data_IF_938626382660
#
_entry.id   IF_938626382660
#
_cell.length_a   1.000
_cell.length_b   1.000
_cell.length_c   1.000
_cell.angle_alpha   90.00
_cell.angle_beta   90.00
_cell.angle_gamma   90.00
#
_symmetry.space_group_name_H-M   'P 1'
#
loop_
_entity.id
_entity.type
_entity.pdbx_description
1 polymer ?
#
# COMPACT_ATOMS: atom_id res chain seq x y z
N UNK A 1 -50.50 9.26 49.14
CA UNK A 1 -49.05 9.65 48.49
C UNK A 1 -49.15 8.23 47.53
N UNK A 2 -49.55 8.06 46.59
CA UNK A 2 -49.17 9.23 45.39
C UNK A 2 -48.19 7.98 44.38
N UNK A 3 -48.13 7.93 42.98
CA UNK A 3 -49.03 7.82 42.29
C UNK A 3 -47.97 6.53 41.16
N UNK A 4 -48.74 5.63 40.98
CA UNK A 4 -48.85 5.20 39.93
C UNK A 4 -48.91 6.29 38.19
N UNK A 5 -48.22 6.36 36.96
CA UNK A 5 -48.34 7.31 36.27
C UNK A 5 -48.29 6.65 34.80
N UNK A 6 -49.10 6.13 34.26
CA UNK A 6 -49.20 5.54 33.07
C UNK A 6 -48.93 6.92 31.75
N UNK A 7 -48.22 6.17 30.57
CA UNK A 7 -48.76 7.60 29.72
C UNK A 7 -48.71 6.78 28.20
N UNK A 8 -49.70 5.96 27.94
CA UNK A 8 -50.12 5.78 26.80
C UNK A 8 -50.31 6.53 25.78
N UNK A 9 -50.31 5.93 24.11
CA UNK A 9 -51.23 6.60 23.12
C UNK A 9 -50.62 8.11 22.97
N UNK A 10 -49.72 8.83 22.36
CA UNK A 10 -50.66 9.84 21.32
C UNK A 10 -49.30 10.01 20.67
N UNK A 11 -49.68 9.44 19.28
CA UNK A 11 -48.88 10.32 17.73
C UNK A 11 -49.50 9.37 16.49
N UNK A 12 -50.81 8.53 16.61
CA UNK A 12 -51.23 8.07 15.18
C UNK A 12 -51.68 9.69 15.06
N UNK A 13 -51.02 10.82 13.84
CA UNK A 13 -51.51 11.73 13.05
C UNK A 13 -50.50 11.90 12.76
N UNK A 14 -49.86 11.73 11.71
CA UNK A 14 -49.06 12.81 10.84
C UNK A 14 -48.66 12.00 9.76
N UNK A 15 -49.34 10.96 8.87
CA UNK A 15 -49.55 10.75 7.48
C UNK A 15 -50.72 10.66 7.16
N UNK A 16 -50.99 11.80 6.45
CA UNK A 16 -52.16 11.80 5.18
C UNK A 16 -52.18 13.02 4.86
N UNK A 17 -52.02 12.76 3.20
CA UNK A 17 -52.44 14.23 2.22
C UNK A 17 -51.42 14.72 2.09
N UNK A 18 -50.66 13.63 0.54
CA UNK A 18 -49.98 14.14 -0.72
C UNK A 18 -50.25 13.11 -2.05
N UNK A 19 -51.76 12.92 -1.95
CA UNK A 19 -51.97 12.59 -3.63
C UNK A 19 -53.76 12.74 -3.57
N UNK A 20 -54.03 14.16 -4.23
CA UNK A 20 -54.55 14.70 -5.44
C UNK A 20 -53.98 15.95 -5.77
N UNK A 21 -55.18 16.01 -7.03
CA UNK A 21 -55.28 16.96 -7.93
C UNK A 21 -53.96 17.44 -8.82
N UNK A 22 -53.69 17.27 -10.00
CA UNK A 22 -53.89 18.12 -10.92
C UNK A 22 -53.90 17.08 -12.00
N UNK A 23 -54.91 16.60 -13.06
CA UNK A 23 -55.46 16.14 -14.01
C UNK A 23 -56.28 17.51 -14.93
N UNK A 24 -56.21 17.24 -16.26
CA UNK A 24 -57.22 17.68 -17.24
C UNK A 24 -56.38 19.21 -17.64
N UNK A 25 -55.93 19.10 -19.18
CA UNK A 25 -56.22 19.61 -20.26
C UNK A 25 -55.58 19.09 -21.45
N UNK A 26 -56.27 18.45 -22.58
CA UNK A 26 -56.45 18.73 -23.76
C UNK A 26 -55.61 18.61 -25.18
N UNK A 27 -55.76 17.37 -25.28
CA UNK A 27 -55.39 16.89 -26.73
C UNK A 27 -55.65 17.90 -28.07
N UNK A 28 -54.29 18.07 -29.08
CA UNK A 28 -54.93 17.27 -30.26
C UNK A 28 -53.42 16.52 -31.00
N UNK A 29 -54.25 15.11 -31.46
CA UNK A 29 -53.18 14.48 -32.26
C UNK A 29 -52.83 14.97 -33.48
N UNK A 30 -51.56 14.74 -33.82
CA UNK A 30 -51.10 14.35 -35.19
C UNK A 30 -50.27 12.98 -35.72
N UNK A 31 -50.56 12.29 -36.21
CA UNK A 31 -49.58 10.74 -36.79
C UNK A 31 -48.77 11.65 -37.46
N UNK A 32 -47.71 11.08 -37.64
CA UNK A 32 -46.57 11.00 -38.92
C UNK A 32 -45.76 9.43 -38.78
N UNK A 33 -45.23 8.68 -39.52
CA UNK A 33 -44.11 8.29 -40.58
C UNK A 33 -42.88 7.91 -40.21
N UNK A 34 -43.18 6.53 -40.15
CA UNK A 34 -41.57 5.70 -40.46
C UNK A 34 -40.30 6.17 -41.22
N UNK A 35 -39.26 6.68 -41.09
CA UNK A 35 -38.13 7.06 -41.75
C UNK A 35 -37.95 5.54 -42.38
N UNK A 36 -38.12 5.62 -43.62
CA UNK A 36 -37.23 4.83 -44.72
C UNK A 36 -35.79 4.83 -45.07
N UNK A 37 -35.02 3.30 -45.02
CA UNK A 37 -33.82 3.51 -45.21
C UNK A 37 -33.29 4.64 -45.53
N UNK A 38 -31.85 5.14 -45.38
CA UNK A 38 -31.03 6.60 -46.02
C UNK A 38 -29.69 5.86 -46.24
N UNK A 39 -29.66 6.24 -47.78
CA UNK A 39 -28.59 5.55 -48.81
C UNK A 39 -27.49 6.28 -47.67
N UNK A 40 -26.04 5.38 -47.95
CA UNK A 40 -24.76 6.42 -47.47
C UNK A 40 -24.35 6.93 -48.48
N UNK A 41 -23.94 8.05 -48.09
CA UNK A 41 -23.44 9.42 -48.85
C UNK A 41 -21.59 8.94 -48.54
N UNK A 42 -20.81 8.91 -49.52
CA UNK A 42 -19.43 9.01 -49.23
C UNK A 42 -18.50 9.77 -48.49
N UNK A 43 -19.39 11.03 -47.72
CA UNK A 43 -19.00 12.07 -46.85
C UNK A 43 -18.38 11.30 -45.30
N UNK A 44 -19.05 10.33 -45.29
CA UNK A 44 -19.07 9.40 -43.86
C UNK A 44 -17.84 8.76 -43.62
N UNK A 45 -17.17 8.31 -44.73
CA UNK A 45 -16.10 7.40 -45.30
C UNK A 45 -14.38 8.56 -44.74
N UNK A 46 -15.05 9.59 -44.84
CA UNK A 46 -13.78 10.90 -44.76
C UNK A 46 -13.53 11.22 -43.35
N UNK A 47 -15.03 11.10 -42.20
CA UNK A 47 -14.59 11.42 -40.78
C UNK A 47 -14.50 10.23 -40.19
N UNK A 48 -14.38 9.15 -40.80
CA UNK A 48 -13.76 7.74 -40.32
C UNK A 48 -12.26 7.74 -40.61
N UNK A 49 -11.75 7.92 -41.40
CA UNK A 49 -10.72 7.73 -41.60
C UNK A 49 -9.53 9.17 -40.83
N UNK A 50 -10.18 10.26 -40.80
CA UNK A 50 -9.40 10.84 -40.12
C UNK A 50 -9.68 10.77 -38.29
N UNK A 51 -10.27 10.21 -38.06
CA UNK A 51 -10.42 9.52 -36.64
C UNK A 51 -9.62 8.04 -36.53
N UNK A 52 -9.98 7.25 -37.20
CA UNK A 52 -8.42 5.99 -37.41
C UNK A 52 -7.36 6.68 -37.22
N UNK A 53 -6.76 7.92 -37.94
CA UNK A 53 -5.41 8.32 -38.09
C UNK A 53 -4.78 9.28 -36.84
N UNK A 54 -6.04 9.84 -36.11
CA UNK A 54 -6.35 10.63 -34.76
C UNK A 54 -5.66 9.30 -33.70
N UNK A 55 -6.17 8.55 -33.49
CA UNK A 55 -6.33 7.24 -32.62
C UNK A 55 -5.02 6.57 -32.87
N UNK A 56 -4.48 6.23 -34.18
CA UNK A 56 -3.30 5.81 -34.56
C UNK A 56 -2.25 7.17 -34.16
N UNK A 57 -2.98 8.09 -34.53
CA UNK A 57 -1.43 9.30 -33.61
C UNK A 57 -1.55 9.19 -32.59
N UNK A 58 -2.30 9.24 -32.06
CA UNK A 58 -2.50 9.23 -30.21
C UNK A 58 -1.96 7.95 -29.71
N UNK A 59 -2.08 6.72 -30.16
CA UNK A 59 -1.52 5.44 -30.01
C UNK A 59 -0.08 5.75 -29.74
N UNK A 60 0.70 6.40 -30.98
CA UNK A 60 2.10 6.14 -31.27
C UNK A 60 2.63 7.25 -30.64
N UNK A 61 1.77 8.55 -30.09
CA UNK A 61 1.97 9.55 -29.08
C UNK A 61 2.51 8.96 -28.01
N UNK A 62 1.40 8.15 -27.34
CA UNK A 62 1.03 7.43 -26.08
C UNK A 62 2.46 6.43 -25.90
N UNK A 63 3.28 6.21 -26.94
CA UNK A 63 4.16 5.02 -27.18
C UNK A 63 5.80 5.54 -26.46
N UNK A 64 5.96 6.76 -27.22
CA UNK A 64 7.40 7.35 -26.81
C UNK A 64 7.22 8.09 -25.53
N UNK A 65 5.99 8.58 -24.65
CA UNK A 65 5.65 8.79 -23.56
C UNK A 65 5.62 7.68 -22.50
N UNK A 66 5.59 6.50 -22.63
CA UNK A 66 5.52 5.29 -22.22
C UNK A 66 7.01 4.57 -22.27
N UNK A 67 7.59 5.21 -23.18
CA UNK A 67 9.29 4.56 -23.31
C UNK A 67 9.77 5.58 -22.66
N UNK A 68 9.38 7.31 -22.62
CA UNK A 68 10.40 8.03 -21.86
C UNK A 68 10.26 8.03 -20.60
N UNK A 69 8.61 7.72 -19.97
CA UNK A 69 8.19 6.87 -18.33
C UNK A 69 9.40 5.79 -18.47
N UNK A 70 9.74 4.65 -18.92
CA UNK A 70 9.94 3.47 -18.89
C UNK A 70 11.62 3.88 -19.06
N UNK A 71 11.82 4.95 -19.62
CA UNK A 71 13.74 5.46 -19.78
C UNK A 71 13.93 6.36 -18.73
N UNK A 72 13.19 7.08 -18.10
CA UNK A 72 13.19 7.79 -16.81
C UNK A 72 13.29 6.38 -15.96
N UNK A 73 12.49 5.73 -15.94
CA UNK A 73 12.46 4.39 -14.78
C UNK A 73 13.48 3.69 -14.76
N UNK A 74 14.16 3.70 -16.20
CA UNK A 74 15.81 2.97 -15.95
C UNK A 74 16.65 4.05 -15.94
N UNK A 75 16.68 5.09 -16.29
CA UNK A 75 17.59 6.18 -15.44
C UNK A 75 17.93 6.18 -14.11
N UNK A 76 16.68 5.74 -13.24
CA UNK A 76 16.71 5.39 -11.59
C UNK A 76 16.96 3.88 -11.38
N UNK A 77 16.56 3.06 -12.22
CA UNK A 77 17.21 1.57 -12.12
C UNK A 77 18.94 1.63 -12.44
N UNK A 78 19.07 2.20 -13.43
CA UNK A 78 20.70 2.21 -13.63
C UNK A 78 21.55 3.01 -12.49
N UNK A 79 20.90 4.34 -11.96
CA UNK A 79 21.49 4.60 -10.43
C UNK A 79 21.33 3.69 -9.14
N UNK A 80 20.50 2.75 -9.17
CA UNK A 80 19.95 1.99 -8.20
C UNK A 80 20.76 0.55 -8.33
N UNK A 81 21.22 0.34 -10.00
CA UNK A 81 21.24 -1.22 -10.63
C UNK A 81 22.50 -1.26 -10.64
N UNK A 82 22.93 0.05 -10.98
CA UNK A 82 24.89 0.46 -11.78
C UNK A 82 25.14 0.71 -9.78
N UNK A 83 24.72 0.96 -8.72
CA UNK A 83 25.25 0.19 -7.81
C UNK A 83 24.93 -0.94 -7.23
N UNK A 84 26.29 -2.06 -8.29
CA UNK A 84 26.53 -2.91 -8.01
C UNK A 84 26.92 -3.43 -6.39
N UNK A 85 26.12 -2.74 -5.99
CA UNK A 85 26.29 -3.57 -4.14
C UNK A 85 25.60 -4.69 -4.03
N UNK A 86 26.35 -5.92 -4.16
CA UNK A 86 25.60 -7.01 -3.86
C UNK A 86 25.87 -6.89 -2.14
N UNK A 87 24.86 -6.38 -1.81
CA UNK A 87 24.19 -6.55 -0.42
C UNK A 87 24.21 -8.35 -0.47
N UNK A 88 24.73 -8.74 0.44
CA UNK A 88 25.17 -9.91 0.86
C UNK A 88 23.76 -10.05 1.54
N UNK A 89 22.80 -10.45 0.85
CA UNK A 89 21.57 -10.60 1.68
C UNK A 89 20.96 -11.60 2.64
N UNK A 90 22.62 -12.85 2.43
CA UNK A 90 22.30 -13.88 3.77
C UNK A 90 22.64 -13.39 5.00
N UNK A 91 21.49 -13.37 5.91
CA UNK A 91 21.53 -13.93 6.83
C UNK A 91 22.48 -14.93 7.26
N UNK A 92 23.88 -15.21 7.21
CA UNK A 92 24.65 -16.27 7.76
C UNK A 92 25.83 -16.98 6.66
N UNK A 93 26.22 -15.93 5.36
CA UNK A 93 27.59 -15.66 4.63
C UNK A 93 28.58 -15.94 5.82
N UNK A 94 29.50 -16.56 6.02
CA UNK A 94 30.45 -17.04 6.16
C UNK A 94 31.42 -15.21 6.03
N UNK A 95 31.83 -14.41 6.53
CA UNK A 95 32.48 -13.04 6.09
C UNK A 95 33.52 -13.65 4.97
N UNK A 96 33.53 -12.76 4.02
CA UNK A 96 34.54 -13.33 3.07
C UNK A 96 36.33 -13.59 3.93
N UNK A 97 36.79 -14.13 3.14
CA UNK A 97 38.42 -14.22 3.87
C UNK A 97 39.27 -13.77 4.20
N UNK A 98 39.02 -12.11 3.02
CA UNK A 98 39.82 -11.11 3.29
C UNK A 98 39.15 -9.99 4.94
N UNK A 99 38.14 -10.41 5.54
CA UNK A 99 37.64 -10.11 6.61
C UNK A 99 38.18 -11.06 7.66
N UNK A 100 38.76 -11.91 7.89
CA UNK A 100 39.25 -12.83 9.04
C UNK A 100 40.83 -11.80 10.06
N UNK A 101 41.60 -11.28 9.13
CA UNK A 101 42.62 -10.03 10.26
C UNK A 101 41.76 -8.74 10.29
N UNK A 102 40.95 -9.12 11.24
CA UNK A 102 40.41 -7.37 11.83
C UNK A 102 40.72 -6.65 12.82
N UNK A 103 40.50 -5.58 12.71
CA UNK A 103 40.64 -4.72 14.49
C UNK A 103 39.02 -4.28 14.28
N UNK A 104 39.08 -4.32 16.28
CA UNK A 104 37.19 -3.86 15.93
C UNK A 104 37.89 -2.66 17.35
N UNK A 105 36.96 -1.62 16.92
CA UNK A 105 36.77 -0.79 18.09
C UNK A 105 35.14 -0.48 18.80
N UNK A 106 35.29 -0.95 19.92
CA UNK A 106 33.83 -0.70 20.93
C UNK A 106 33.50 0.65 21.35
N UNK A 107 32.46 1.03 21.23
CA UNK A 107 32.14 1.91 22.33
C UNK A 107 30.34 1.45 23.08
N UNK A 108 30.58 2.37 24.39
CA UNK A 108 28.83 2.22 25.50
C UNK A 108 28.63 3.52 25.23
N UNK A 109 27.05 3.25 25.38
CA UNK A 109 27.02 4.72 25.52
C UNK A 109 25.22 4.78 26.28
N UNK A 110 25.48 5.39 26.61
CA UNK A 110 23.71 5.60 28.28
C UNK A 110 22.83 6.24 28.02
N UNK A 111 21.82 6.15 27.91
CA UNK A 111 20.72 7.06 27.80
C UNK A 111 19.41 7.00 28.88
N UNK A 112 19.01 7.85 29.34
CA UNK A 112 18.91 7.53 30.66
C UNK A 112 17.43 9.17 30.82
N UNK A 113 16.06 8.76 31.23
CA UNK A 113 15.00 9.56 31.26
C UNK A 113 14.91 10.29 29.32
N UNK A 114 14.83 9.16 28.45
CA UNK A 114 14.46 9.46 27.48
C UNK A 114 12.62 9.87 27.57
N UNK A 115 12.51 11.18 26.04
CA UNK A 115 11.44 10.92 25.93
C UNK A 115 11.32 11.32 24.57
N UNK A 116 12.37 11.46 23.74
CA UNK A 116 12.90 11.04 22.66
C UNK A 116 14.27 10.44 22.46
N UNK A 117 13.88 9.71 20.84
CA UNK A 117 15.68 9.18 20.87
C UNK A 117 15.57 9.54 19.21
N UNK A 118 17.07 9.34 19.00
CA UNK A 118 17.42 9.60 17.56
C UNK A 118 18.58 8.86 17.33
N UNK A 119 19.06 7.77 16.49
CA UNK A 119 19.79 7.29 16.02
C UNK A 119 20.34 7.54 14.40
N UNK A 120 21.07 7.92 14.07
CA UNK A 120 21.81 8.74 13.10
C UNK A 120 23.28 8.02 12.51
N UNK A 121 23.27 6.88 11.57
CA UNK A 121 24.55 5.87 11.06
C UNK A 121 24.43 6.70 9.62
N UNK A 122 25.71 7.38 9.70
CA UNK A 122 26.39 7.91 8.06
C UNK A 122 27.31 7.30 7.42
N UNK A 123 27.34 6.61 6.50
CA UNK A 123 28.53 6.19 5.34
C UNK A 123 29.05 7.12 5.03
N UNK A 124 30.47 7.74 4.59
CA UNK A 124 30.78 8.83 4.07
C UNK A 124 30.85 8.08 3.05
N UNK A 125 30.07 8.27 1.62
CA UNK A 125 30.68 7.23 0.73
C UNK A 125 30.28 8.44 -0.30
N UNK A 126 31.39 8.65 -1.49
CA UNK A 126 31.82 9.31 -2.22
C UNK A 126 31.36 8.81 -3.30
N UNK A 127 30.83 9.77 -4.55
CA UNK A 127 29.85 9.41 -5.75
C UNK A 127 30.77 8.54 -6.73
N UNK A 128 31.73 8.33 -6.63
CA UNK A 128 32.85 7.47 -7.43
C UNK A 128 32.66 6.02 -6.74
N UNK A 129 31.68 5.68 -6.41
CA UNK A 129 31.41 4.35 -5.54
C UNK A 129 31.66 3.20 -6.89
N UNK A 130 32.67 2.47 -6.75
CA UNK A 130 32.72 1.09 -7.52
C UNK A 130 32.76 -0.18 -6.63
N UNK A 131 31.65 -0.53 -6.68
CA UNK A 131 30.75 -1.77 -5.43
C UNK A 131 31.54 -3.07 -5.42
N UNK A 132 32.28 -3.13 -6.52
CA UNK A 132 32.39 -5.06 -7.07
C UNK A 132 33.76 -5.65 -5.56
N UNK A 133 34.17 -4.33 -4.92
CA UNK A 133 35.19 -5.69 -4.38
C UNK A 133 35.11 -5.44 -3.07
N UNK A 134 34.63 -3.99 -2.40
CA UNK A 134 34.38 -4.20 -0.92
C UNK A 134 33.30 -4.45 0.02
N UNK A 135 33.70 -5.13 0.92
CA UNK A 135 32.68 -5.97 1.96
C UNK A 135 31.94 -4.88 3.11
N UNK A 136 31.16 -4.24 2.99
CA UNK A 136 30.34 -3.10 3.98
C UNK A 136 29.22 -3.75 4.31
N UNK A 137 29.17 -4.08 5.48
CA UNK A 137 27.75 -4.70 6.42
C UNK A 137 27.91 -3.67 7.49
N UNK A 138 26.58 -3.16 7.89
CA UNK A 138 25.77 -2.53 8.87
C UNK A 138 24.52 -3.43 9.57
N UNK A 139 24.67 -3.38 10.99
CA UNK A 139 23.64 -4.01 11.46
C UNK A 139 22.75 -3.43 12.36
N UNK A 140 21.65 -2.76 12.95
CA UNK A 140 21.08 -2.05 13.65
C UNK A 140 19.86 -2.79 14.63
N UNK A 141 20.05 -2.84 15.43
CA UNK A 141 19.57 -4.10 16.36
C UNK A 141 18.79 -3.75 17.60
N UNK A 142 17.59 -3.22 17.78
CA UNK A 142 16.68 -3.34 18.96
C UNK A 142 16.11 -4.44 19.65
N UNK A 143 16.99 -4.36 20.84
CA UNK A 143 16.57 -5.91 21.65
C UNK A 143 15.95 -5.40 22.72
N UNK A 144 15.44 -6.20 23.44
CA UNK A 144 15.26 -6.00 24.89
C UNK A 144 16.45 -5.93 25.75
N UNK A 145 16.17 -4.83 26.86
CA UNK A 145 17.17 -4.99 27.82
C UNK A 145 17.42 -6.30 29.07
N UNK A 146 18.16 -6.82 29.65
CA UNK A 146 17.78 -7.15 31.14
C UNK A 146 17.26 -6.42 31.96
N UNK A 147 16.81 -7.28 32.72
CA UNK A 147 15.51 -6.80 33.75
C UNK A 147 16.38 -5.44 34.65
N UNK A 148 17.59 -6.22 34.71
CA UNK A 148 18.19 -5.06 35.84
C UNK A 148 18.80 -3.81 35.50
N UNK A 149 18.41 -3.74 33.84
CA UNK A 149 19.39 -2.43 33.13
C UNK A 149 18.50 -0.88 33.79
N UNK A 150 19.28 -0.30 34.71
CA UNK A 150 19.23 0.70 35.11
C UNK A 150 18.69 2.07 34.10
N UNK A 151 19.27 1.79 32.57
CA UNK A 151 19.57 2.50 31.83
C UNK A 151 17.98 2.54 30.76
N UNK A 152 17.48 3.52 30.09
CA UNK A 152 16.48 3.47 29.30
C UNK A 152 16.72 2.85 28.19
N UNK A 153 17.86 3.20 27.49
CA UNK A 153 18.65 2.95 25.92
C UNK A 153 20.08 2.78 26.66
N UNK A 154 20.22 1.18 26.33
CA UNK A 154 22.25 1.05 26.07
C UNK A 154 22.54 1.12 25.03
N UNK A 155 23.45 1.18 24.60
CA UNK A 155 24.05 1.45 22.85
C UNK A 155 25.09 0.75 23.14
N UNK A 156 25.32 -0.65 22.57
CA UNK A 156 26.71 -0.67 22.09
C UNK A 156 26.68 -1.24 20.68
N UNK A 157 28.25 -0.15 20.65
CA UNK A 157 28.57 -0.26 19.18
C UNK A 157 29.97 -0.96 19.00
N UNK A 158 30.45 -1.74 17.53
CA UNK A 158 31.10 -2.58 17.37
C UNK A 158 31.15 -2.11 15.86
N UNK A 159 33.14 -1.41 15.53
CA UNK A 159 33.05 -1.55 14.73
C UNK A 159 34.27 -2.32 13.89
N UNK A 160 33.91 -2.63 13.20
CA UNK A 160 35.54 -3.88 12.56
C UNK A 160 35.99 -3.73 11.22
N UNK A 161 37.10 -3.91 11.34
CA UNK A 161 37.72 -3.36 10.04
C UNK A 161 38.80 -3.79 10.04
N UNK A 162 39.44 -4.02 8.53
CA UNK A 162 40.37 -4.18 8.30
C UNK A 162 41.94 -3.30 8.23
N UNK A 163 40.95 -1.76 8.15
CA UNK A 163 42.01 -1.09 7.55
C UNK A 163 41.62 0.29 8.79
N UNK A 164 43.02 0.07 9.64
CA UNK A 164 43.01 0.97 10.79
C UNK A 164 42.74 2.59 10.87
N UNK A 165 42.63 2.91 9.78
CA UNK A 165 42.59 4.35 9.66
C UNK A 165 41.23 5.18 9.86
N UNK A 166 39.89 4.06 9.28
CA UNK A 166 39.06 3.93 9.06
C UNK A 166 38.62 3.74 11.07
N UNK A 167 39.37 3.13 11.35
CA UNK A 167 39.00 3.07 12.93
C UNK A 167 39.53 4.55 13.30
N UNK A 168 40.27 4.51 13.29
CA UNK A 168 40.85 6.29 13.54
C UNK A 168 40.34 7.14 13.41
N UNK A 169 39.92 7.45 12.19
CA UNK A 169 38.73 8.56 11.71
C UNK A 169 37.01 8.48 12.14
N UNK A 170 36.81 7.39 13.01
CA UNK A 170 35.57 7.11 13.11
C UNK A 170 35.07 8.50 14.35
N UNK A 171 33.95 9.11 13.94
CA UNK A 171 33.83 10.28 14.52
C UNK A 171 31.83 9.90 14.91
N UNK A 172 32.26 10.28 16.24
CA UNK A 172 30.52 10.26 17.46
C UNK A 172 30.27 10.96 17.38
N UNK A 173 28.98 12.02 17.55
CA UNK A 173 28.33 12.54 18.25
C UNK A 173 26.76 12.55 18.99
N UNK A 174 27.37 12.58 20.75
CA UNK A 174 26.33 12.02 21.53
C UNK A 174 25.77 13.07 22.01
N UNK A 175 24.25 13.61 22.39
CA UNK A 175 23.48 14.16 23.08
C UNK A 175 22.64 13.34 24.20
N UNK A 176 22.00 13.94 24.92
CA UNK A 176 21.17 13.55 25.84
C UNK A 176 19.91 12.60 25.66
N UNK A 177 19.89 12.96 23.67
CA UNK A 177 18.48 11.91 23.34
C UNK A 177 18.92 11.47 21.90
N UNK A 178 19.84 11.69 21.05
CA UNK A 178 20.63 11.47 20.35
C UNK A 178 22.52 10.31 20.17
N UNK A 179 22.56 10.08 19.03
CA UNK A 179 23.48 9.45 18.76
C UNK A 179 23.62 9.22 17.57
N UNK A 180 24.44 10.19 16.84
CA UNK A 180 25.46 10.31 15.56
C UNK A 180 26.58 9.27 15.20
N UNK A 181 26.63 8.35 14.38
CA UNK A 181 27.83 7.73 13.82
C UNK A 181 28.42 8.73 12.75
N UNK A 182 29.33 8.89 12.17
CA UNK A 182 29.77 9.09 10.98
C UNK A 182 31.30 8.04 10.67
N UNK A 183 30.94 7.68 9.91
CA UNK A 183 32.29 6.25 9.07
C UNK A 183 32.88 6.53 8.11
N UNK A 184 34.01 7.17 7.92
CA UNK A 184 34.64 7.06 6.98
C UNK A 184 35.24 5.94 5.89
N UNK A 185 34.70 5.92 4.78
CA UNK A 185 35.02 5.38 3.98
C UNK A 185 36.05 5.71 2.76
N UNK A 186 37.14 5.11 2.90
CA UNK A 186 38.15 5.41 1.67
C UNK A 186 38.14 4.84 0.57
N UNK A 187 38.49 5.49 -0.22
CA UNK A 187 38.46 6.14 -1.41
C UNK A 187 39.17 4.77 -2.60
N UNK A 188 40.22 4.71 -1.57
CA UNK A 188 41.42 3.64 -2.68
C UNK A 188 41.49 2.44 -2.33
N UNK A 189 40.63 1.87 -1.04
CA UNK A 189 40.63 0.67 -0.57
C UNK A 189 39.47 -0.64 -1.41
N UNK A 190 39.79 -1.19 -2.36
CA UNK A 190 39.07 -2.37 -3.46
C UNK A 190 38.62 -3.49 -1.88
N UNK A 191 40.11 -3.57 -0.86
CA UNK A 191 39.44 -4.84 0.07
C UNK A 191 38.82 -4.22 0.88
N UNK A 192 38.32 -3.44 1.44
CA UNK A 192 37.64 -2.83 2.11
C UNK A 192 36.45 -3.83 3.11
N UNK A 193 37.07 -4.27 3.99
CA UNK A 193 36.05 -4.69 4.94
C UNK A 193 35.32 -3.77 6.06
N UNK A 194 34.29 -3.92 5.81
CA UNK A 194 33.84 -2.77 7.37
C UNK A 194 32.48 -2.96 7.82
N UNK A 195 32.51 -4.08 8.78
CA UNK A 195 31.21 -4.22 9.50
C UNK A 195 30.98 -3.30 10.68
N UNK A 196 30.15 -3.05 10.61
CA UNK A 196 29.22 -2.25 11.90
C UNK A 196 27.91 -2.96 12.67
N UNK A 197 28.02 -2.70 14.24
CA UNK A 197 26.63 -3.35 14.79
C UNK A 197 26.73 -2.56 15.89
N UNK A 198 25.44 -2.07 15.68
CA UNK A 198 25.05 -1.06 16.73
C UNK A 198 23.24 -2.10 17.40
N UNK A 199 23.84 -2.45 18.71
CA UNK A 199 22.96 -3.19 19.67
C UNK A 199 22.19 -2.14 21.22
N UNK A 200 21.27 -2.05 20.55
CA UNK A 200 20.10 -0.87 21.21
C UNK A 200 19.74 -1.86 22.03
N UNK A 201 19.98 -1.85 23.71
CA UNK A 201 19.09 -2.72 24.76
C UNK A 201 18.32 -1.46 25.05
N UNK A 202 16.59 -2.07 24.80
CA UNK A 202 16.61 -0.88 25.35
C UNK A 202 15.01 -1.66 26.71
N UNK A 203 15.20 -0.35 27.71
CA UNK A 203 14.28 -1.19 28.77
C UNK A 203 13.17 -1.42 28.49
N UNK A 204 12.70 -2.57 28.76
CA UNK A 204 11.25 -3.14 28.47
C UNK A 204 9.67 -2.43 29.01
N UNK A 205 10.10 -1.50 29.80
CA UNK A 205 8.90 -0.52 30.50
C UNK A 205 9.34 0.55 29.64
N UNK A 206 9.82 0.98 28.82
CA UNK A 206 10.33 2.30 28.18
C UNK A 206 8.86 3.06 27.01
N UNK A 207 8.70 4.28 27.37
CA UNK A 207 7.54 4.55 27.11
C UNK A 207 8.36 5.98 26.16
N UNK A 208 8.73 5.73 24.98
CA UNK A 208 9.10 7.24 23.75
C UNK A 208 7.91 7.81 23.69
N UNK A 209 8.29 8.73 23.02
CA UNK A 209 7.37 9.92 22.89
C UNK A 209 7.77 10.14 20.99
N UNK A 210 8.96 9.70 20.37
CA UNK A 210 9.32 9.64 19.19
C UNK A 210 10.76 8.99 19.42
N UNK A 211 10.70 7.86 18.35
CA UNK A 211 11.82 6.90 18.44
C UNK A 211 12.20 7.38 16.60
N UNK A 212 13.17 8.18 16.60
CA UNK A 212 14.22 7.62 14.55
C UNK A 212 15.29 7.31 14.58
N UNK A 213 15.60 6.69 13.63
CA UNK A 213 16.42 5.81 13.27
C UNK A 213 16.75 6.41 12.02
N UNK A 214 18.09 6.67 11.48
CA UNK A 214 18.14 7.14 10.45
C UNK A 214 19.76 6.06 9.93
N UNK A 215 19.87 5.79 8.22
CA UNK A 215 21.01 4.90 8.26
C UNK A 215 20.89 5.16 6.61
N UNK A 216 22.56 5.12 6.21
CA UNK A 216 22.95 4.97 4.46
C UNK A 216 22.63 3.75 4.38
N UNK A 217 23.16 2.31 5.08
CA UNK A 217 23.38 1.20 4.74
C UNK A 217 23.10 1.10 6.39
N UNK A 218 21.83 -0.35 6.72
CA UNK A 218 21.68 -0.50 7.91
C UNK A 218 20.86 -2.04 7.46
N UNK A 219 21.03 -3.44 7.77
CA UNK A 219 20.05 -4.02 8.50
C UNK A 219 19.14 -3.74 9.99
N UNK A 220 18.19 -2.93 10.01
CA UNK A 220 17.61 -2.92 11.15
C UNK A 220 16.53 -4.18 11.46
N UNK A 221 17.00 -4.62 12.34
CA UNK A 221 16.21 -5.42 13.07
C UNK A 221 15.48 -4.74 14.84
N UNK A 222 14.55 -5.14 14.48
CA UNK A 222 13.04 -5.08 15.65
C UNK A 222 12.94 -5.93 16.42
N UNK A 223 13.33 -6.33 17.65
CA UNK A 223 12.80 -7.48 18.25
C UNK A 223 12.34 -6.95 19.59
N UNK A 224 11.71 -6.28 19.98
CA UNK A 224 11.22 -5.19 21.18
C UNK A 224 10.30 -5.49 21.91
N UNK A 225 9.69 -5.70 22.71
CA UNK A 225 8.44 -6.54 23.62
C UNK A 225 7.31 -5.42 23.63
N UNK A 226 5.89 -6.29 23.39
CA UNK A 226 4.70 -5.38 23.07
C UNK A 226 4.79 -4.34 24.48
N UNK A 227 5.34 -4.24 25.51
CA UNK A 227 5.72 -3.57 26.94
C UNK A 227 6.24 -2.00 26.84
N UNK A 228 7.08 -2.30 25.85
CA UNK A 228 7.66 -0.68 24.92
C UNK A 228 6.58 -0.05 23.71
N UNK A 229 6.48 0.83 24.38
CA UNK A 229 5.81 2.10 23.52
C UNK A 229 6.09 3.12 22.94
N UNK A 230 5.38 3.53 21.87
CA UNK A 230 5.86 5.00 21.29
C UNK A 230 4.38 5.21 20.73
N UNK A 231 4.77 6.65 21.85
CA UNK A 231 3.52 7.69 21.72
C UNK A 231 2.96 8.31 20.73
N UNK A 232 3.91 9.03 19.95
CA UNK A 232 3.28 9.68 18.76
C UNK A 232 4.02 8.85 17.52
N UNK A 233 5.43 9.25 17.33
CA UNK A 233 6.06 8.77 16.23
C UNK A 233 7.13 7.86 15.78
N UNK A 234 7.22 6.28 15.45
CA UNK A 234 8.09 6.22 14.59
C UNK A 234 8.61 6.09 13.36
N UNK A 235 9.97 5.99 13.29
CA UNK A 235 10.33 6.92 12.08
C UNK A 235 11.58 6.22 11.77
N UNK A 236 11.81 5.22 10.91
CA UNK A 236 12.90 4.29 10.30
C UNK A 236 13.34 5.03 8.73
N UNK A 237 14.47 5.09 8.21
CA UNK A 237 14.52 5.82 7.21
C UNK A 237 15.99 5.09 6.86
N UNK A 238 16.19 4.18 5.80
CA UNK A 238 17.20 3.85 5.83
C UNK A 238 17.14 3.61 3.66
N UNK A 239 18.76 4.35 3.59
CA UNK A 239 19.26 4.14 2.07
C UNK A 239 19.03 3.09 1.18
N UNK A 240 19.92 2.36 1.98
CA UNK A 240 20.39 0.85 1.42
C UNK A 240 19.69 -0.20 2.65
N UNK A 241 19.64 -1.68 2.54
CA UNK A 241 19.45 -2.28 3.73
C UNK A 241 18.03 -2.75 4.15
N UNK A 242 17.67 -3.67 4.65
CA UNK A 242 16.28 -4.54 5.05
C UNK A 242 15.72 -3.69 6.81
N UNK A 243 14.72 -3.52 6.49
CA UNK A 243 13.99 -3.48 8.04
C UNK A 243 13.21 -4.28 8.14
N UNK A 244 13.39 -5.84 9.33
CA UNK A 244 12.50 -6.65 9.96
C UNK A 244 11.94 -6.21 11.61
N UNK A 245 10.58 -6.06 11.37
CA UNK A 245 9.99 -6.34 12.81
C UNK A 245 9.22 -7.68 13.58
N UNK A 246 9.54 -7.63 14.42
CA UNK A 246 9.01 -9.15 15.09
C UNK A 246 8.51 -9.49 16.40
N UNK A 247 7.53 -8.74 16.45
CA UNK A 247 6.48 -7.64 15.99
C UNK A 247 6.74 -5.93 16.24
N UNK A 248 6.66 -5.41 15.36
CA UNK A 248 6.73 -3.99 15.65
C UNK A 248 6.04 -3.37 17.35
N UNK A 249 6.86 -2.44 17.92
CA UNK A 249 6.15 -1.83 18.94
C UNK A 249 5.00 -0.96 18.67
N UNK A 250 4.06 -0.72 19.45
CA UNK A 250 2.94 -0.07 19.26
C UNK A 250 3.19 1.30 19.07
N UNK A 251 2.68 1.84 18.33
CA UNK A 251 2.97 3.17 17.69
C UNK A 251 1.72 3.99 16.99
N UNK A 252 1.79 5.45 17.53
CA UNK A 252 0.22 6.27 16.76
C UNK A 252 0.08 6.18 15.34
N UNK A 253 1.79 6.82 14.94
CA UNK A 253 2.80 7.05 13.63
C UNK A 253 3.55 5.80 13.43
N UNK A 254 3.74 5.25 12.07
CA UNK A 254 5.16 4.20 11.78
C UNK A 254 5.16 4.68 10.64
N UNK A 255 6.36 5.11 10.20
CA UNK A 255 6.87 5.33 8.95
C UNK A 255 8.32 4.61 8.90
N UNK A 256 8.02 3.69 7.89
CA UNK A 256 9.25 3.01 7.53
C UNK A 256 9.75 4.01 5.79
N UNK A 257 10.88 3.66 5.51
CA UNK A 257 11.06 4.25 4.45
C UNK A 257 12.73 3.33 4.22
N UNK A 258 12.64 2.35 3.50
CA UNK A 258 14.17 1.62 2.79
C UNK A 258 14.37 2.21 1.19
N UNK A 259 15.30 2.92 0.79
CA UNK A 259 15.44 3.40 -0.60
C UNK A 259 16.21 1.99 -1.64
N UNK A 260 16.77 1.22 -1.20
CA UNK A 260 17.15 -0.06 -1.59
C UNK A 260 16.80 -1.27 -0.99
N UNK A 261 16.25 -2.23 -0.73
CA UNK A 261 16.00 -3.28 -0.25
C UNK A 261 14.76 -3.88 0.33
N UNK A 262 14.69 -3.95 1.26
CA UNK A 262 13.15 -4.97 2.34
C UNK A 262 12.41 -4.42 3.30
N UNK A 263 11.53 -4.13 3.81
CA UNK A 263 10.55 -4.29 4.70
C UNK A 263 9.91 -5.13 5.07
N UNK A 264 9.90 -6.03 6.18
CA UNK A 264 9.81 -7.10 6.59
C UNK A 264 8.97 -7.32 8.11
N UNK A 265 8.40 -8.44 8.11
CA UNK A 265 7.56 -8.85 9.26
C UNK A 265 6.06 -8.51 9.75
N UNK A 266 6.20 -7.96 10.93
CA UNK A 266 4.57 -7.87 11.67
C UNK A 266 4.53 -6.73 12.10
N UNK A 267 3.94 -5.76 11.43
CA UNK A 267 3.30 -4.57 11.87
C UNK A 267 1.96 -4.11 12.86
N UNK A 268 2.01 -3.43 13.45
CA UNK A 268 0.51 -2.43 13.79
C UNK A 268 0.30 -1.80 13.70
N UNK A 269 -0.88 -1.02 13.30
CA UNK A 269 -2.24 -0.07 12.76
C UNK A 269 -2.57 0.20 13.85
N UNK A 270 -2.20 1.90 14.46
CA UNK A 270 -3.09 2.24 15.22
C UNK A 270 -3.81 3.70 14.57
N UNK A 271 -2.84 4.41 14.46
CA UNK A 271 -3.66 5.45 13.01
C UNK A 271 -2.73 5.65 11.59
N UNK A 272 -1.67 5.88 11.75
CA UNK A 272 -0.63 5.75 10.34
C UNK A 272 0.08 4.85 10.34
N UNK A 273 0.03 3.34 9.02
CA UNK A 273 1.27 2.87 8.86
C UNK A 273 1.22 3.18 7.72
N UNK A 274 2.83 3.59 7.53
CA UNK A 274 3.45 3.98 5.70
C UNK A 274 4.94 3.31 5.64
N UNK A 275 4.48 2.66 4.89
CA UNK A 275 5.93 1.54 4.02
C UNK A 275 6.28 2.07 3.08
N UNK A 276 7.39 2.29 2.58
CA UNK A 276 7.77 3.18 1.00
C UNK A 276 9.06 2.40 1.15
N UNK A 277 9.17 1.94 0.16
CA UNK A 277 10.12 1.67 -0.88
C UNK A 277 10.56 2.23 -2.20
N UNK A 278 11.93 2.26 -2.78
CA UNK A 278 12.43 3.01 -3.90
C UNK A 278 12.71 1.71 -4.84
N UNK A 279 13.13 0.62 -4.63
CA UNK A 279 13.67 -0.82 -4.83
C UNK A 279 13.75 -1.57 -3.92
N UNK A 280 12.90 -2.49 -4.31
CA UNK A 280 12.64 -3.88 -3.73
C UNK A 280 11.31 -3.89 -3.08
N UNK A 281 11.38 -5.02 -1.91
CA UNK A 281 10.19 -5.74 -1.60
C UNK A 281 9.42 -4.98 -0.20
N UNK A 282 8.22 -5.22 -0.37
CA UNK A 282 7.09 -4.89 1.17
C UNK A 282 6.92 -6.19 1.06
N UNK A 283 6.82 -7.07 1.96
CA UNK A 283 6.27 -8.26 2.76
C UNK A 283 5.69 -8.24 4.34
N UNK A 284 4.74 -8.18 4.19
CA UNK A 284 4.51 -7.55 5.82
C UNK A 284 3.16 -8.26 5.95
N UNK A 285 2.91 -8.40 7.22
CA UNK A 285 1.62 -8.84 8.20
C UNK A 285 1.39 -7.75 8.70
N UNK A 286 0.17 -7.27 8.90
CA UNK A 286 -0.54 -5.88 9.13
C UNK A 286 -1.77 -6.24 10.37
N UNK A 287 -1.48 -6.02 11.86
CA UNK A 287 -2.47 -5.96 12.56
C UNK A 287 -3.37 -4.90 12.73
N UNK A 288 -4.25 -5.21 13.08
CA UNK A 288 -5.34 -3.76 13.32
C UNK A 288 -5.34 -3.54 14.86
N UNK A 289 -5.22 -2.59 15.07
CA UNK A 289 -5.09 -2.01 16.70
C UNK A 289 -6.68 -1.12 17.06
N UNK A 290 -7.18 -1.36 18.19
CA UNK A 290 -8.15 -0.62 18.73
C UNK A 290 -7.72 0.89 18.69
N UNK A 291 -9.22 1.79 18.03
CA UNK A 291 -8.60 3.06 18.19
C UNK A 291 -8.70 3.50 20.24
N UNK A 292 -7.65 4.47 19.67
CA UNK A 292 -8.03 5.19 20.76
C UNK A 292 -9.11 5.88 21.16
N UNK A 293 -9.46 5.96 22.71
CA UNK A 293 -11.00 6.30 22.68
C UNK A 293 -11.27 7.67 22.83
N UNK A 294 -10.16 8.69 22.63
CA UNK A 294 -10.46 9.99 22.42
C UNK A 294 -9.74 10.56 20.74
N UNK A 295 -9.78 9.39 19.83
CA UNK A 295 -9.36 9.34 18.64
C UNK A 295 -11.01 9.52 17.40
N UNK A 296 -10.63 10.11 17.02
CA UNK A 296 -11.82 9.22 15.52
C UNK A 296 -11.04 9.50 14.13
N UNK A 297 -9.09 9.62 14.42
CA UNK A 297 -8.69 8.97 12.87
C UNK A 297 -9.08 8.06 12.53
N UNK A 298 -9.17 7.65 11.27
CA UNK A 298 -9.09 6.50 10.24
C UNK A 298 -7.52 6.16 10.70
N UNK A 299 -7.49 4.43 10.71
CA UNK A 299 -6.40 3.81 10.87
C UNK A 299 -5.92 3.81 9.38
N UNK A 300 -4.81 4.23 8.86
CA UNK A 300 -4.39 4.29 7.48
C UNK A 300 -3.50 3.54 7.52
N UNK A 301 -3.64 2.74 6.34
CA UNK A 301 -2.32 2.01 5.72
C UNK A 301 -1.79 2.28 4.51
N UNK A 302 -0.59 2.97 4.23
CA UNK A 302 0.13 3.17 3.23
C UNK A 302 1.07 2.58 2.48
N UNK A 303 1.19 2.11 1.81
CA UNK A 303 2.13 0.87 1.01
C UNK A 303 2.89 1.68 0.03
N UNK A 304 4.05 2.13 -0.72
CA UNK A 304 4.49 2.92 -1.86
C UNK A 304 5.68 1.73 -2.19
N UNK A 305 5.82 1.11 -3.45
CA UNK A 305 7.23 1.06 -3.85
C UNK A 305 6.93 1.55 -5.64
N UNK A 306 8.52 2.22 -5.95
CA UNK A 306 8.81 2.45 -7.38
C UNK A 306 8.89 1.23 -8.29
N UNK A 307 10.03 0.31 -7.56
CA UNK A 307 10.23 -0.55 -7.93
C UNK A 307 10.21 -2.24 -7.01
N UNK A 308 9.20 -3.26 -7.21
CA UNK A 308 9.43 -4.14 -6.62
C UNK A 308 7.99 -5.02 -6.13
N UNK A 309 8.11 -5.89 -5.67
CA UNK A 309 6.86 -6.56 -5.28
C UNK A 309 6.20 -6.19 -3.50
N UNK A 310 4.58 -6.16 -3.87
CA UNK A 310 4.44 -6.14 -2.46
C UNK A 310 3.64 -7.63 -2.13
N UNK A 311 4.17 -8.02 -1.18
CA UNK A 311 3.17 -9.19 -0.38
C UNK A 311 2.49 -8.88 1.32
N UNK A 312 1.44 -8.02 1.31
CA UNK A 312 0.14 -7.62 2.58
C UNK A 312 -0.21 -8.53 2.75
N UNK A 313 -0.27 -9.10 3.94
CA UNK A 313 -1.27 -9.64 4.98
C UNK A 313 -2.16 -8.33 5.49
N UNK A 314 -3.36 -7.71 5.13
CA UNK A 314 -4.33 -7.01 6.23
C UNK A 314 -5.20 -7.30 6.44
N UNK A 315 -6.02 -7.71 7.18
CA UNK A 315 -5.56 -8.88 8.46
C UNK A 315 -4.99 -10.08 8.12
N UNK A 316 -4.04 -10.57 8.73
CA UNK A 316 -3.54 -11.80 8.53
C UNK A 316 -4.70 -12.82 9.00
N UNK A 317 -4.59 -14.21 7.90
CA UNK A 317 -5.53 -15.02 8.27
C UNK A 317 -6.08 -15.44 9.99
N UNK A 318 -4.84 -15.53 10.78
CA UNK A 318 -5.32 -15.65 11.95
C UNK A 318 -5.68 -14.73 13.01
N UNK A 319 -5.99 -13.59 12.28
CA UNK A 319 -6.26 -12.00 13.09
C UNK A 319 -8.13 -12.18 13.31
N UNK A 320 -8.81 -12.85 14.21
CA UNK A 320 -10.40 -13.29 14.40
C UNK A 320 -10.52 -11.92 14.65
N UNK A 321 -10.32 -10.49 15.60
CA UNK A 321 -10.90 -10.23 16.11
C UNK A 321 -10.24 -8.54 15.38
N UNK A 322 -10.94 -7.89 14.23
CA UNK A 322 -10.91 -6.51 13.87
C UNK A 322 -11.51 -5.48 14.54
N UNK A 323 -11.36 -4.41 15.34
CA UNK A 323 -11.48 -3.41 16.13
C UNK A 323 -12.70 -2.28 15.13
N UNK A 324 -13.97 -2.61 15.54
CA UNK A 324 -14.40 -1.37 15.60
C UNK A 324 -14.30 -0.22 15.21
N UNK A 325 -13.39 0.54 13.64
CA UNK A 325 -13.63 2.00 13.43
C UNK A 325 -13.08 1.81 11.89
N UNK A 326 -12.82 3.76 11.61
CA UNK A 326 -13.05 3.42 10.32
C UNK A 326 -11.86 3.19 9.80
N UNK A 327 -11.30 2.49 8.14
CA UNK A 327 -10.33 1.72 7.41
C UNK A 327 -10.15 2.60 6.09
N UNK A 328 -8.64 2.52 5.77
CA UNK A 328 -7.85 3.25 4.87
C UNK A 328 -7.19 2.46 4.18
N UNK A 329 -6.65 2.07 3.11
CA UNK A 329 -5.91 1.58 2.71
C UNK A 329 -5.57 2.27 1.44
N UNK A 330 -4.20 2.31 0.92
CA UNK A 330 -3.54 3.02 -0.23
C UNK A 330 -2.16 2.08 -0.64
N UNK A 331 -2.05 1.07 -1.54
CA UNK A 331 -1.43 0.87 -2.37
C UNK A 331 -0.93 1.09 -3.53
N UNK A 332 0.45 1.67 -3.75
CA UNK A 332 1.03 2.43 -5.12
C UNK A 332 2.28 1.70 -5.84
N UNK A 333 2.36 1.01 -6.59
CA UNK A 333 3.45 0.24 -7.58
C UNK A 333 3.55 0.86 -8.50
N UNK A 334 5.38 1.50 -8.86
CA UNK A 334 5.49 1.73 -10.13
C UNK A 334 5.24 0.58 -11.42
N UNK A 335 6.33 -0.34 -10.38
CA UNK A 335 6.46 -1.49 -11.18
C UNK A 335 6.67 -2.70 -10.06
N UNK A 336 6.00 -3.68 -10.67
CA UNK A 336 5.93 -5.12 -9.53
C UNK A 336 4.87 -5.48 -9.40
N UNK A 337 4.74 -6.79 -8.84
CA UNK A 337 3.64 -7.59 -8.51
C UNK A 337 3.35 -6.99 -7.22
N UNK A 338 1.50 -6.46 -7.15
CA UNK A 338 0.71 -6.05 -5.66
C UNK A 338 0.06 -7.13 -5.66
N UNK A 339 0.71 -8.26 -4.60
CA UNK A 339 -0.12 -9.66 -3.69
C UNK A 339 -0.57 -9.13 -2.24
N UNK A 340 -1.54 -9.42 -2.06
CA UNK A 340 -2.15 -9.29 -0.64
C UNK A 340 -3.49 -9.91 -0.31
N UNK A 341 -3.92 -9.65 0.70
CA UNK A 341 -5.26 -9.56 1.08
C UNK A 341 -4.90 -8.21 1.86
N UNK A 342 -6.48 -7.31 1.53
CA UNK A 342 -6.47 -6.00 2.40
C UNK A 342 -8.08 -6.01 3.03
N UNK A 343 -7.47 -5.37 4.44
CA UNK A 343 -8.98 -4.47 4.68
C UNK A 343 -9.60 -3.38 4.19
N UNK A 344 -10.90 -3.69 4.06
CA UNK A 344 -11.93 -3.00 3.31
C UNK A 344 -12.71 -1.96 4.37
N UNK A 345 -12.29 -0.62 4.61
CA UNK A 345 -13.74 0.02 5.74
C UNK A 345 -13.99 1.09 4.58
N UNK A 346 -13.93 2.29 4.69
CA UNK A 346 -14.15 3.62 4.57
C UNK A 346 -13.74 3.87 2.89
N UNK A 347 -12.28 3.11 2.70
CA UNK A 347 -11.69 3.59 1.55
C UNK A 347 -10.70 2.59 1.23
N UNK A 348 -10.35 2.04 0.12
CA UNK A 348 -9.32 0.91 -0.39
C UNK A 348 -9.08 1.53 -1.91
N UNK A 349 -7.78 1.67 -2.02
CA UNK A 349 -7.42 2.25 -3.67
C UNK A 349 -6.17 1.17 -3.97
N UNK A 350 -6.11 1.30 -4.98
CA UNK A 350 -4.30 0.20 -5.17
C UNK A 350 -4.00 0.43 -6.35
N UNK A 351 -3.03 0.86 -6.69
CA UNK A 351 -2.49 1.12 -7.95
C UNK A 351 -1.23 0.83 -8.45
N UNK A 352 -1.03 0.26 -9.90
CA UNK A 352 -0.01 -0.20 -10.87
C UNK A 352 0.59 0.37 -11.98
N UNK A 353 1.63 1.05 -12.65
CA UNK A 353 1.71 1.31 -13.51
C UNK A 353 2.09 0.13 -14.43
N UNK A 354 3.07 -0.86 -14.01
CA UNK A 354 3.59 -1.77 -14.43
C UNK A 354 3.71 -3.17 -13.97
N UNK A 355 2.52 -4.23 -13.88
CA UNK A 355 2.68 -5.08 -13.24
C UNK A 355 1.31 -5.81 -12.57
N UNK A 356 0.98 -7.12 -12.10
CA UNK A 356 0.18 -7.30 -11.93
C UNK A 356 -0.42 -7.37 -10.39
N UNK A 357 -1.70 -7.60 -10.14
CA UNK A 357 -2.13 -6.82 -9.44
C UNK A 357 -3.28 -7.99 -8.99
N UNK A 358 -3.16 -8.99 -7.29
CA UNK A 358 -3.69 -10.19 -7.35
C UNK A 358 -3.87 -9.77 -5.57
N UNK A 359 -5.66 -8.98 -5.75
CA UNK A 359 -5.75 -8.48 -4.34
C UNK A 359 -7.04 -9.82 -3.63
N UNK A 360 -7.01 -9.98 -2.59
CA UNK A 360 -8.01 -10.57 -1.78
C UNK A 360 -8.75 -9.04 -1.04
N UNK A 361 -9.99 -8.50 -0.87
CA UNK A 361 -10.57 -8.03 -0.21
C UNK A 361 -11.33 -8.25 0.61
N UNK A 362 -11.41 -8.14 2.24
CA UNK A 362 -12.05 -8.06 3.21
C UNK A 362 -12.85 -6.96 3.74
N UNK A 363 -14.23 -6.94 3.16
CA UNK A 363 -15.41 -5.78 3.44
C UNK A 363 -15.34 -5.77 5.22
N UNK A 364 -14.89 -4.94 5.87
CA UNK A 364 -15.65 -4.78 7.39
C UNK A 364 -15.78 -3.54 7.39
N UNK A 365 -16.62 -3.18 8.79
CA UNK A 365 -17.65 -2.00 9.15
C UNK A 365 -17.90 -0.77 8.21
N UNK A 366 -18.77 -1.03 7.60
CA UNK A 366 -19.47 0.01 6.80
C UNK A 366 -21.10 0.65 7.36
N UNK A 367 -20.44 1.72 8.24
CA UNK A 367 -21.67 2.58 8.72
C UNK A 367 -22.51 2.93 7.34
N UNK A 368 -23.54 2.75 7.06
CA UNK A 368 -24.75 2.53 5.79
C UNK A 368 -24.96 3.87 5.48
N UNK A 369 -24.50 5.45 6.46
CA UNK A 369 -24.20 6.48 5.94
C UNK A 369 -22.92 7.14 5.49
N UNK A 370 -21.73 6.64 5.88
CA UNK A 370 -20.51 6.64 5.18
C UNK A 370 -20.24 5.59 3.76
N UNK A 371 -20.19 6.36 2.81
CA UNK A 371 -19.81 6.27 1.41
C UNK A 371 -18.37 4.97 1.46
N UNK A 372 -18.85 3.43 1.00
CA UNK A 372 -17.82 2.99 0.91
C UNK A 372 -16.96 2.79 -0.86
N UNK A 373 -15.56 2.84 -0.74
CA UNK A 373 -15.34 3.12 -2.42
C UNK A 373 -14.19 2.42 -2.35
N UNK A 374 -13.75 1.16 -3.15
CA UNK A 374 -12.86 0.37 -4.10
C UNK A 374 -12.64 1.12 -5.13
N UNK A 375 -11.49 1.17 -5.70
CA UNK A 375 -10.46 1.35 -6.94
C UNK A 375 -9.29 0.53 -7.09
N UNK A 376 -9.16 -0.17 -7.63
CA UNK A 376 -7.77 -0.42 -8.64
C UNK A 376 -7.91 -0.30 -10.03
N UNK A 377 -6.25 0.44 -10.51
CA UNK A 377 -6.35 0.83 -11.46
C UNK A 377 -4.78 0.25 -12.01
N UNK A 378 -4.57 0.26 -12.87
CA UNK A 378 -3.12 -0.58 -13.94
C UNK A 378 -3.09 0.70 -15.24
N UNK A 379 -2.18 0.83 -15.29
CA UNK A 379 -1.26 1.11 -16.67
C UNK A 379 -1.38 -0.22 -17.46
N UNK A 380 -0.14 -0.73 -17.17
CA UNK A 380 -0.14 -2.37 -17.90
C UNK A 380 -0.56 -3.62 -17.00
N UNK A 381 -0.50 -4.69 -16.84
CA UNK A 381 -0.38 -5.86 -16.25
C UNK A 381 -2.21 -6.30 -16.18
N UNK A 382 -1.90 -7.46 -15.50
CA UNK A 382 -3.29 -8.25 -15.29
C UNK A 382 -4.29 -7.62 -13.92
N UNK A 383 -5.28 -7.43 -13.97
CA UNK A 383 -6.20 -7.85 -12.04
C UNK A 383 -6.94 -8.80 -12.54
N UNK A 384 -6.45 -9.41 -10.76
CA UNK A 384 -7.42 -10.60 -10.23
C UNK A 384 -7.79 -10.33 -8.79
N UNK A 385 -9.12 -9.61 -8.84
CA UNK A 385 -9.29 -8.85 -7.51
C UNK A 385 -10.91 -10.09 -7.12
N UNK A 386 -10.33 -10.43 -6.03
CA UNK A 386 -11.04 -11.28 -5.10
C UNK A 386 -11.85 -10.57 -3.90
N UNK A 387 -13.45 -9.45 -4.22
CA UNK A 387 -14.37 -9.51 -3.01
C UNK A 387 -14.73 -10.45 -2.02
N UNK A 388 -14.47 -10.61 -0.89
CA UNK A 388 -14.64 -11.72 -0.01
C UNK A 388 -16.18 -11.22 0.55
N UNK A 389 -16.98 -12.14 1.04
CA UNK A 389 -18.37 -12.28 1.91
C UNK A 389 -17.46 -11.46 3.32
N UNK A 390 -18.35 -10.38 3.68
CA UNK A 390 -18.00 -9.82 4.81
C UNK A 390 -17.56 -10.55 6.27
N UNK A 391 -17.24 -10.00 6.70
CA UNK A 391 -16.69 -10.53 8.34
C UNK A 391 -17.56 -10.62 8.98
N UNK A 392 -18.63 -9.92 9.29
CA UNK A 392 -19.76 -10.24 10.12
C UNK A 392 -21.06 -10.50 9.15
N UNK A 393 -21.44 -11.56 9.18
CA UNK A 393 -22.56 -11.95 8.11
C UNK A 393 -24.01 -11.42 8.53
N UNK A 394 -23.88 -10.14 9.22
CA UNK A 394 -25.39 -9.54 8.90
C UNK A 394 -25.64 -7.96 8.70
N UNK A 395 -24.16 -7.40 8.14
CA UNK A 395 -23.92 -6.31 7.59
C UNK A 395 -24.29 -6.51 5.79
N UNK A 396 -25.05 -5.95 4.96
CA UNK A 396 -25.05 -6.15 3.47
C UNK A 396 -23.83 -5.02 3.39
N UNK A 397 -23.34 -5.35 2.40
CA UNK A 397 -22.41 -4.79 1.85
C UNK A 397 -22.66 -3.35 1.13
N UNK A 398 -24.16 -3.08 1.77
CA UNK A 398 -24.75 -2.19 1.53
C UNK A 398 -23.99 -0.16 1.01
N UNK A 399 -24.07 0.50 0.08
CA UNK A 399 -23.39 1.69 -0.35
C UNK A 399 -22.14 1.18 -1.13
N UNK A 400 -21.75 0.07 -1.16
CA UNK A 400 -20.17 -0.57 -1.46
C UNK A 400 -20.19 -0.07 -3.15
N UNK A 401 -19.28 1.20 -3.63
CA UNK A 401 -18.96 1.64 -4.69
C UNK A 401 -17.67 0.60 -5.24
N UNK A 402 -17.13 0.29 -6.00
CA UNK A 402 -16.24 -0.37 -6.79
C UNK A 402 -16.02 -0.27 -8.10
N UNK A 403 -14.46 0.23 -8.73
CA UNK A 403 -13.98 0.28 -9.63
C UNK A 403 -12.34 -0.19 -10.03
N UNK A 404 -12.95 -1.06 -11.50
CA UNK A 404 -11.61 -1.33 -12.07
C UNK A 404 -11.24 -0.96 -12.56
N UNK A 405 -9.98 -0.33 -12.99
CA UNK A 405 -9.68 0.07 -14.44
C UNK A 405 -8.40 -0.23 -14.63
N UNK A 406 -8.31 -0.85 -16.22
CA UNK A 406 -6.81 -1.25 -16.64
C UNK A 406 -6.36 -0.71 -17.94
N UNK A 407 -5.55 0.02 -18.45
CA UNK A 407 -4.76 0.60 -19.93
C UNK A 407 -5.08 -0.81 -20.44
N UNK A 408 -4.40 -2.02 -20.42
CA UNK A 408 -3.89 -2.97 -21.34
C UNK A 408 -3.29 -4.24 -20.00
N UNK A 409 -4.17 -4.79 -20.10
CA UNK A 409 -4.45 -6.23 -19.19
C UNK A 409 -5.59 -6.79 -19.42
N UNK A 410 -5.74 -7.95 -18.37
CA UNK A 410 -7.22 -8.86 -18.36
C UNK A 410 -7.51 -8.20 -16.69
N UNK A 411 -8.81 -7.94 -16.86
CA UNK A 411 -9.39 -7.69 -15.40
C UNK A 411 -10.54 -9.26 -15.11
N UNK A 412 -9.78 -9.68 -14.07
CA UNK A 412 -10.88 -10.87 -13.31
C UNK A 412 -11.13 -10.51 -12.10
N UNK A 413 -12.76 -10.37 -12.23
CA UNK A 413 -13.18 -10.17 -10.61
C UNK A 413 -13.99 -10.90 -10.28
N UNK A 414 -13.69 -10.88 -8.96
CA UNK A 414 -15.05 -12.55 -7.78
C UNK A 414 -16.04 -11.31 -6.93
N UNK A 415 -17.05 -11.60 -6.83
CA UNK A 415 -17.79 -11.06 -5.74
C UNK A 415 -18.15 -11.99 -5.09
N UNK A 416 -18.82 -11.66 -3.93
CA UNK A 416 -19.40 -12.53 -2.74
C UNK A 416 -21.13 -12.61 -3.26
N UNK A 417 -21.49 -13.69 -2.58
CA UNK A 417 -22.96 -13.90 -2.58
C UNK A 417 -23.71 -12.78 -2.06
N UNK A 418 -23.41 -11.74 -1.26
CA UNK A 418 -23.96 -10.51 -0.47
C UNK A 418 -23.93 -9.53 -1.26
N UNK A 419 -23.10 -10.03 -2.19
CA UNK A 419 -23.14 -8.36 -3.54
C UNK A 419 -24.55 -8.60 -4.09
N UNK A 420 -25.09 -7.09 -3.84
CA UNK A 420 -26.36 -7.02 -4.63
C UNK A 420 -26.20 -5.35 -5.41
N UNK A 421 -26.21 -5.45 -7.02
CA UNK A 421 -26.47 -4.20 -7.24
C UNK A 421 -26.58 -3.99 -8.55
N UNK A 422 -25.80 -2.94 -9.20
CA UNK A 422 -25.81 -2.54 -10.76
C UNK A 422 -24.59 -2.82 -10.93
N UNK A 423 -24.00 -3.37 -12.31
CA UNK A 423 -22.89 -3.51 -12.62
C UNK A 423 -22.82 -3.06 -14.06
N UNK A 424 -21.80 -2.43 -14.28
CA UNK A 424 -21.28 -1.99 -15.97
C UNK A 424 -19.92 -2.55 -16.01
N UNK A 425 -19.33 -2.95 -17.68
CA UNK A 425 -18.14 -3.16 -17.97
C UNK A 425 -18.14 -2.81 -19.23
N UNK A 426 -16.59 -2.24 -19.46
CA UNK A 426 -16.48 -1.69 -20.82
C UNK A 426 -15.26 -2.21 -21.83
N UNK A 427 -15.13 -2.60 -22.43
CA UNK A 427 -13.35 -2.63 -22.77
C UNK A 427 -13.83 -1.82 -24.50
N UNK A 428 -12.25 -1.05 -25.09
CA UNK A 428 -12.16 -0.49 -25.84
C UNK A 428 -11.87 -1.61 -27.32
N UNK A 429 -11.11 -2.81 -26.55
CA UNK A 429 -10.63 -3.39 -27.67
C UNK A 429 -10.24 -4.80 -26.82
N UNK A 430 -11.22 -5.99 -26.84
CA UNK A 430 -11.55 -7.52 -25.90
C UNK A 430 -12.78 -8.04 -25.88
N UNK A 431 -13.39 -8.41 -24.69
CA UNK A 431 -14.22 -8.90 -24.40
C UNK A 431 -14.85 -8.63 -22.92
N UNK A 432 -15.95 -8.69 -22.99
CA UNK A 432 -16.83 -8.22 -21.87
C UNK A 432 -17.57 -9.18 -21.65
N UNK A 433 -17.19 -10.37 -20.40
CA UNK A 433 -18.32 -11.30 -19.56
C UNK A 433 -18.98 -10.59 -18.52
N UNK A 434 -19.68 -10.72 -18.00
CA UNK A 434 -20.92 -10.72 -16.62
C UNK A 434 -21.83 -11.91 -16.51
N UNK A 435 -21.36 -12.42 -15.49
CA UNK A 435 -22.00 -13.93 -15.10
C UNK A 435 -22.11 -13.72 -13.56
N UNK A 436 -23.09 -14.69 -13.06
CA UNK A 436 -23.47 -14.88 -11.90
C UNK A 436 -24.98 -15.37 -11.41
N UNK A 437 -25.41 -15.89 -10.62
CA UNK A 437 -26.10 -16.66 -9.54
C UNK A 437 -26.87 -14.97 -9.65
N UNK A 438 -28.59 -15.01 -10.07
CA UNK A 438 -29.54 -14.05 -10.20
C UNK A 438 -28.45 -12.71 -11.29
N UNK A 439 -27.57 -12.79 -11.64
CA UNK A 439 -27.68 -11.75 -12.36
C UNK A 439 -28.65 -11.22 -14.16
N UNK A 440 -28.71 -10.33 -14.13
CA UNK A 440 -29.97 -9.94 -15.06
C UNK A 440 -29.04 -8.99 -16.18
N UNK A 441 -28.68 -9.40 -17.49
CA UNK A 441 -28.49 -8.88 -18.76
C UNK A 441 -29.01 -7.37 -18.97
N UNK A 442 -29.28 -6.12 -18.47
CA UNK A 442 -30.10 -5.05 -18.99
C UNK A 442 -29.86 -4.38 -20.29
N UNK A 443 -28.39 -4.98 -20.76
CA UNK A 443 -28.12 -3.99 -21.98
C UNK A 443 -26.60 -4.41 -22.33
N UNK A 444 -26.37 -4.36 -23.74
CA UNK A 444 -25.07 -5.11 -24.39
C UNK A 444 -24.95 -4.65 -25.72
N UNK A 445 -23.77 -4.23 -25.88
CA UNK A 445 -23.35 -4.25 -27.73
C UNK A 445 -22.30 -3.68 -27.81
N UNK A 446 -21.75 -3.07 -28.54
CA UNK A 446 -20.47 -2.24 -29.10
C UNK A 446 -20.21 -0.63 -29.16
N UNK A 447 -19.27 -0.37 -28.37
CA UNK A 447 -18.55 1.08 -28.13
C UNK A 447 -18.13 1.00 -29.75
N UNK A 448 -18.26 2.00 -30.38
CA UNK A 448 -17.56 2.31 -31.64
C UNK A 448 -16.20 2.96 -31.10
N UNK A 449 -15.26 2.36 -32.02
CA UNK A 449 -15.46 2.29 -33.37
C UNK A 449 -14.96 0.51 -33.05
N UNK A 450 -15.03 0.15 -31.72
CA UNK A 450 -14.56 -1.40 -31.80
C UNK A 450 -14.84 -2.27 -30.26
N UNK A 451 -14.87 -1.49 -29.62
CA UNK A 451 -15.33 -1.61 -27.99
C UNK A 451 -16.78 -2.72 -27.61
N UNK A 452 -16.45 -3.21 -26.61
CA UNK A 452 -17.94 -3.79 -26.07
C UNK A 452 -18.06 -3.11 -24.65
N UNK A 453 -19.50 -3.41 -24.42
CA UNK A 453 -20.03 -3.00 -23.14
C UNK A 453 -21.15 -4.16 -22.98
N UNK A 454 -21.24 -4.22 -21.36
CA UNK A 454 -22.05 -5.18 -20.60
C UNK A 454 -22.81 -3.92 -19.41
N UNK A 455 -24.38 -4.23 -18.99
CA UNK A 455 -24.64 -3.67 -18.03
C UNK A 455 -25.42 -4.72 -17.69
N UNK A 456 -25.49 -4.84 -16.04
CA UNK A 456 -26.74 -6.21 -15.83
C UNK A 456 -26.46 -5.22 -14.01
N UNK A 457 -27.50 -6.04 -13.34
CA UNK A 457 -28.60 -6.35 -12.16
C UNK A 457 -28.16 -7.33 -11.36
N UNK A 458 -27.87 -6.99 -10.29
CA UNK A 458 -28.33 -8.35 -9.38
C UNK A 458 -28.96 -8.03 -7.89
N UNK A 459 -30.18 -8.55 -7.83
CA UNK A 459 -30.68 -7.65 -6.36
C UNK A 459 -31.21 -6.62 -6.61
N UNK A 460 -32.22 -5.90 -5.40
CA UNK A 460 -32.37 -4.94 -5.36
C UNK A 460 -30.99 -3.87 -4.18
N UNK A 461 -30.22 -4.43 -4.34
CA UNK A 461 -29.14 -3.59 -3.82
C UNK A 461 -28.54 -2.40 -4.45
N UNK A 462 -28.07 -1.12 -3.67
CA UNK A 462 -27.87 -0.17 -4.01
C UNK A 462 -26.11 -0.47 -4.14
N UNK A 463 -25.54 -1.68 -4.44
CA UNK A 463 -23.96 -1.40 -4.91
C UNK A 463 -24.22 -0.98 -6.67
N UNK A 464 -22.60 -0.50 -6.54
CA UNK A 464 -22.19 -0.17 -8.16
C UNK A 464 -20.94 -0.80 -8.00
N UNK A 465 -20.67 -1.63 -9.62
CA UNK A 465 -19.53 -1.85 -10.26
C UNK A 465 -18.75 -1.42 -11.01
N UNK A 466 -18.28 -0.41 -11.02
CA UNK A 466 -17.63 -0.34 -12.71
C UNK A 466 -16.37 -1.01 -13.27
N UNK A 467 -16.36 -1.68 -14.29
CA UNK A 467 -14.77 -1.86 -14.58
C UNK A 467 -14.87 -1.95 -16.24
N UNK A 468 -13.87 -1.39 -16.66
CA UNK A 468 -12.96 -0.40 -17.62
C UNK A 468 -11.58 -0.98 -18.15
N UNK A 469 -11.92 -1.76 -19.42
CA UNK A 469 -10.33 -1.81 -19.97
C UNK A 469 -9.72 -1.16 -20.86
N UNK A 470 -8.89 -0.70 -21.54
CA UNK A 470 -8.52 -0.07 -22.73
C UNK A 470 -8.56 -1.12 -24.02
N UNK A 471 -7.02 -2.05 -23.72
CA UNK A 471 -6.80 -3.14 -24.28
C UNK A 471 -7.09 -4.41 -23.34
N UNK A 472 -7.68 -5.26 -23.50
CA UNK A 472 -7.75 -6.61 -22.92
C UNK A 472 -9.00 -7.15 -22.48
N UNK A 473 -9.52 -8.33 -21.94
CA UNK A 473 -10.63 -8.88 -22.03
C UNK A 473 -11.16 -8.05 -19.87
N UNK A 474 -12.12 -8.32 -19.67
CA UNK A 474 -12.82 -7.88 -18.26
C UNK A 474 -14.13 -9.09 -18.09
N UNK A 475 -13.47 -9.83 -17.25
CA UNK A 475 -14.24 -10.94 -16.61
C UNK A 475 -15.19 -10.43 -15.16
N UNK A 476 -16.31 -10.55 -14.80
CA UNK A 476 -16.61 -10.11 -13.72
C UNK A 476 -17.72 -11.55 -13.34
N UNK A 477 -17.42 -12.20 -12.14
CA UNK A 477 -18.31 -13.01 -11.55
C UNK A 477 -19.08 -12.57 -10.45
N UNK A 478 -20.11 -12.81 -10.06
CA UNK A 478 -20.78 -12.38 -9.23
C UNK A 478 -21.89 -13.53 -8.27
N UNK A 479 -21.31 -14.06 -7.43
CA UNK A 479 -22.13 -15.14 -6.60
C UNK A 479 -21.32 -16.27 -6.18
#
# INVERSE_FOLDING_TARGET
>A
MAAIGNQSSDEKALLSGYYQALDEKTVPGTQSEFPRHSKWTCQQGLATLFKTACLIAIAVLMIPLFVIRVHRYNDLHSFLSNSDIKIHDELGSDPPAQCLDNSTASFHFDFNRLQNFTLTEVFNLDRSFSASERYLRSNIRLLPASFFQAQDILVKASVTSNNLLVLEQLQHEVSDSSLAFTIPVPRNDEDLCLVVNLDLYVRTSLSLENLNIFSTLANVEILLPPTVRIRNEANINIDVGAVTALPFPSSHKTRIYAGAGAILGVYTINDLLMLNTTSGTISVDVAPNPMNRDSTTPAEFFAKTTAGSMNISYPPPQWRFIPKRPYEVTVVSGAGLIEGRFLHGRKTHLESSAGNMVASILPFYMNTDDPSWLRTQSVAGDQKITILAPHYPKIPLAGFTSTHKTGIGRLELQYPDEWEGSMRGETAMGSVIMNGTDVEIIDQGTLWPAGHYVKAIRGDGDNHLTCSAGTGSVFANVG
#
